data_IF_844726168544
#
_entry.id   IF_844726168544
#
_cell.length_a   1.000
_cell.length_b   1.000
_cell.length_c   1.000
_cell.angle_alpha   90.00
_cell.angle_beta   90.00
_cell.angle_gamma   90.00
#
_symmetry.space_group_name_H-M   'P 1'
#
loop_
_entity.id
_entity.type
_entity.pdbx_description
1 polymer ?
#
# COMPACT_ATOMS: atom_id res chain seq x y z
N UNK A 1 -1.83 -17.14 2.80
CA UNK A 1 -1.63 -16.06 3.60
C UNK A 1 -2.50 -14.62 2.90
N UNK A 2 -3.48 -14.58 2.02
CA UNK A 2 -4.00 -14.12 0.99
C UNK A 2 -5.43 -13.71 1.39
N UNK A 3 -5.29 -12.96 2.25
CA UNK A 3 -6.74 -11.80 2.92
C UNK A 3 -6.62 -10.58 3.04
N UNK A 4 -5.38 -9.75 2.56
CA UNK A 4 -5.37 -8.47 3.33
C UNK A 4 -6.03 -7.95 1.71
N UNK A 5 -6.64 -6.82 2.45
CA UNK A 5 -7.13 -5.87 1.32
C UNK A 5 -6.12 -4.90 0.74
N UNK A 6 -6.14 -4.51 -0.88
CA UNK A 6 -5.05 -3.48 -1.11
C UNK A 6 -4.60 -2.56 -0.09
N UNK A 7 -5.59 -2.46 0.99
CA UNK A 7 -5.65 -0.97 1.61
C UNK A 7 -4.20 -1.74 2.73
N UNK A 8 -4.86 -2.81 3.35
CA UNK A 8 -3.99 -3.47 4.57
C UNK A 8 -2.35 -3.41 3.67
N UNK A 9 -2.47 -3.87 2.86
CA UNK A 9 -1.41 -4.27 2.19
C UNK A 9 -0.07 -2.68 2.30
N UNK A 10 -0.70 -1.96 1.41
CA UNK A 10 -0.26 -0.46 1.29
C UNK A 10 0.43 0.21 2.99
N UNK A 11 -0.69 0.31 4.05
CA UNK A 11 -0.36 0.28 5.63
C UNK A 11 0.38 -0.31 6.40
N UNK A 12 0.26 -1.72 6.02
CA UNK A 12 1.24 -2.50 6.56
C UNK A 12 2.48 -2.47 6.17
N UNK A 13 3.01 -1.97 5.00
CA UNK A 13 4.03 -1.94 4.54
C UNK A 13 4.76 -0.62 4.66
N UNK A 14 3.92 0.67 4.69
CA UNK A 14 4.48 1.79 5.35
C UNK A 14 4.86 1.78 7.20
N UNK A 15 4.22 0.90 7.57
CA UNK A 15 4.25 0.64 9.44
C UNK A 15 5.71 0.29 9.14
N UNK A 16 5.74 -0.89 8.49
CA UNK A 16 7.28 -2.03 8.75
C UNK A 16 7.71 -0.84 8.33
N UNK A 17 8.21 0.43 7.27
CA UNK A 17 9.02 1.11 6.80
C UNK A 17 9.77 1.81 8.07
N UNK A 18 8.04 2.31 8.64
CA UNK A 18 8.56 3.49 9.71
C UNK A 18 9.19 2.85 11.17
N UNK A 19 9.12 1.94 11.57
CA UNK A 19 9.86 0.77 11.99
C UNK A 19 11.37 0.84 11.81
N UNK A 20 11.81 0.45 10.52
CA UNK A 20 12.68 -0.17 10.23
C UNK A 20 13.83 1.21 10.07
N UNK A 21 13.23 2.48 9.64
CA UNK A 21 13.48 4.30 10.06
C UNK A 21 14.49 4.11 11.38
N UNK A 22 13.55 3.74 12.13
CA UNK A 22 13.68 4.28 13.78
C UNK A 22 14.74 3.15 13.78
N UNK A 23 14.95 1.62 13.65
CA UNK A 23 15.95 1.08 14.18
C UNK A 23 17.46 0.96 12.99
N UNK A 24 16.91 1.72 11.98
CA UNK A 24 18.35 1.64 11.20
C UNK A 24 19.59 2.38 11.44
N UNK A 25 20.55 2.04 11.63
CA UNK A 25 22.04 2.97 11.76
C UNK A 25 22.89 3.25 10.59
N UNK A 26 22.63 2.33 9.35
CA UNK A 26 22.89 2.99 8.08
C UNK A 26 21.70 3.11 6.80
N UNK A 27 22.14 4.77 6.76
CA UNK A 27 21.44 5.45 5.91
C UNK A 27 21.22 4.83 4.81
N UNK A 28 22.45 3.82 3.72
CA UNK A 28 22.45 3.34 2.34
C UNK A 28 21.26 2.44 2.42
N UNK A 29 21.61 1.53 3.40
CA UNK A 29 20.65 0.60 3.53
C UNK A 29 19.39 0.97 3.57
N UNK A 30 18.92 1.90 4.12
CA UNK A 30 17.56 2.25 4.53
C UNK A 30 17.50 3.21 3.40
N UNK A 31 17.89 3.48 2.54
CA UNK A 31 17.54 4.02 1.37
C UNK A 31 17.02 2.81 -0.04
N UNK A 32 17.71 2.26 -0.42
CA UNK A 32 17.68 1.30 -0.99
C UNK A 32 16.59 0.33 -0.76
N UNK A 33 16.34 0.06 0.64
CA UNK A 33 14.80 -0.56 0.96
C UNK A 33 13.54 0.63 0.41
N UNK A 34 13.90 1.92 0.85
CA UNK A 34 13.24 2.84 1.19
C UNK A 34 12.50 2.65 -0.32
N UNK A 35 13.53 2.63 -1.78
CA UNK A 35 13.19 2.37 -2.81
C UNK A 35 12.32 1.40 -2.93
N UNK A 36 12.92 0.57 -2.96
CA UNK A 36 11.96 -0.94 -3.07
C UNK A 36 10.59 -0.89 -2.96
N UNK A 37 10.79 0.08 -1.23
CA UNK A 37 8.67 0.00 -0.94
C UNK A 37 7.89 0.91 -1.45
N UNK A 38 8.70 2.28 -1.99
CA UNK A 38 7.92 3.00 -2.88
C UNK A 38 7.26 2.72 -4.20
N UNK A 39 8.50 1.51 -4.98
CA UNK A 39 8.18 1.02 -6.16
C UNK A 39 6.82 -0.03 -5.39
N UNK A 40 7.15 -0.74 -4.77
CA UNK A 40 6.18 -1.75 -4.31
C UNK A 40 4.34 -0.78 -4.27
N UNK A 41 4.36 -0.11 -3.22
CA UNK A 41 3.67 0.55 -3.47
C UNK A 41 2.83 1.44 -4.65
N UNK A 42 3.36 1.72 -5.27
CA UNK A 42 2.93 2.35 -6.68
C UNK A 42 2.82 1.44 -7.13
N UNK A 43 3.14 0.04 -7.58
CA UNK A 43 2.71 -1.22 -8.38
C UNK A 43 0.83 -1.44 -7.54
N UNK A 44 0.52 -0.78 -6.62
CA UNK A 44 -0.98 -1.58 -6.40
C UNK A 44 -1.47 0.04 -6.55
N UNK A 45 -1.20 1.04 -7.03
CA UNK A 45 -1.82 2.44 -7.78
C UNK A 45 -2.99 1.74 -7.95
N UNK A 46 -2.98 0.99 -9.25
CA UNK A 46 -4.12 0.37 -9.77
C UNK A 46 -4.81 -0.51 -9.21
N UNK A 47 -4.71 -1.13 -8.52
CA UNK A 47 -5.54 -2.16 -7.51
C UNK A 47 -6.23 -1.11 -6.31
N UNK A 48 -5.79 -0.29 -6.13
CA UNK A 48 -6.78 0.76 -4.95
C UNK A 48 -7.54 1.46 -6.49
N UNK A 49 -6.96 2.17 -7.31
CA UNK A 49 -8.42 3.33 -8.01
C UNK A 49 -9.35 2.04 -8.50
N UNK A 50 -9.24 0.85 -8.82
CA UNK A 50 -10.38 -0.25 -9.34
C UNK A 50 -10.84 -0.84 -8.14
N UNK A 51 -10.66 -0.50 -6.60
CA UNK A 51 -11.50 -0.63 -5.29
C UNK A 51 -12.61 0.45 -5.29
N UNK A 52 -12.30 1.25 -5.61
CA UNK A 52 -13.08 2.89 -5.29
C UNK A 52 -14.01 2.57 -6.35
N UNK A 53 -13.83 2.64 -7.51
CA UNK A 53 -14.72 2.52 -8.85
C UNK A 53 -15.69 1.40 -8.13
N UNK A 54 -15.33 0.34 -7.76
CA UNK A 54 -16.51 -0.55 -7.47
C UNK A 54 -17.49 -0.67 -7.15
N UNK A 55 -16.72 0.43 -5.60
CA UNK A 55 -17.47 0.87 -4.56
C UNK A 55 -18.95 1.78 -4.62
N UNK A 56 -18.48 2.16 -5.99
CA UNK A 56 -19.28 3.61 -6.59
C UNK A 56 -20.42 2.57 -7.45
N UNK A 57 -20.24 1.66 -8.16
CA UNK A 57 -21.13 1.17 -9.03
C UNK A 57 -22.57 0.51 -8.28
N UNK A 58 -22.68 0.42 -7.32
CA UNK A 58 -23.63 0.05 -6.16
C UNK A 58 -24.28 0.67 -5.85
N UNK A 59 -25.15 1.93 -6.30
CA UNK A 59 -26.77 2.35 -5.99
C UNK A 59 -27.90 1.43 -7.37
N UNK A 60 -28.73 0.80 -6.74
CA UNK A 60 -29.38 0.13 -7.61
C UNK A 60 -30.66 0.91 -7.04
N UNK A 61 -31.32 2.02 -8.20
CA UNK A 61 -32.32 2.32 -8.17
C UNK A 61 -33.67 3.40 -7.47
N UNK A 62 -33.76 4.45 -7.42
CA UNK A 62 -34.98 4.45 -7.13
C UNK A 62 -35.76 5.42 -8.65
N UNK A 63 -37.10 4.45 -8.91
CA UNK A 63 -38.20 4.69 -9.21
C UNK A 63 -38.74 5.86 -8.89
#
# INVERSE_FOLDING_TARGET
MDNMTPKERVFGTLRNLQRLVDETEDLNALKDRLAVAIDRCLSWESELINLDASAQGSAPGQE
#
